data_IF_731303217912
#
_entry.id   IF_731303217912
#
_cell.length_a   1.000
_cell.length_b   1.000
_cell.length_c   1.000
_cell.angle_alpha   90.00
_cell.angle_beta   90.00
_cell.angle_gamma   90.00
#
_symmetry.space_group_name_H-M   'P 1'
#
loop_
_entity.id
_entity.type
_entity.pdbx_description
1 polymer ?
#
# COMPACT_ATOMS: atom_id res chain seq x y z
N UNK A 1 -22.76 3.56 8.18
CA UNK A 1 -21.59 4.04 7.96
C UNK A 1 -20.26 3.42 8.49
N UNK A 2 -19.38 2.94 7.85
CA UNK A 2 -18.29 2.88 8.45
C UNK A 2 -17.36 3.90 9.27
N UNK A 3 -16.96 3.68 10.48
CA UNK A 3 -16.11 4.28 11.08
C UNK A 3 -14.69 3.77 11.15
N UNK A 4 -13.51 4.31 10.90
CA UNK A 4 -12.53 3.71 11.97
C UNK A 4 -12.61 3.61 13.29
N UNK A 5 -13.38 4.30 14.24
CA UNK A 5 -13.82 3.50 15.60
C UNK A 5 -14.37 1.94 15.48
N UNK A 6 -14.92 1.43 14.36
CA UNK A 6 -15.35 0.05 14.34
C UNK A 6 -13.92 -0.91 13.75
N UNK A 7 -13.02 -0.49 13.50
CA UNK A 7 -11.95 -0.96 13.36
C UNK A 7 -10.91 -1.20 14.40
N UNK A 8 -11.64 -0.79 15.66
CA UNK A 8 -10.30 -0.97 17.08
C UNK A 8 -10.02 -2.44 16.97
N UNK A 9 -9.08 -3.01 16.76
CA UNK A 9 -8.75 -4.68 17.60
C UNK A 9 -9.34 -4.76 18.87
N UNK A 10 -10.13 -5.38 18.98
CA UNK A 10 -10.71 -5.53 20.65
C UNK A 10 -9.41 -6.53 20.94
N UNK A 11 -8.57 -5.95 21.86
CA UNK A 11 -7.28 -6.36 22.13
C UNK A 11 -7.93 -7.34 23.86
N UNK A 12 -9.30 -7.46 23.64
CA UNK A 12 -9.71 -8.11 24.94
C UNK A 12 -10.18 -10.02 24.83
N UNK A 13 -9.31 -10.41 25.15
CA UNK A 13 -9.33 -11.95 25.14
C UNK A 13 -10.34 -12.76 25.30
N UNK A 14 -11.48 -12.10 25.93
CA UNK A 14 -12.93 -12.15 26.27
C UNK A 14 -13.84 -12.16 25.25
N UNK A 15 -13.51 -11.17 23.96
CA UNK A 15 -14.52 -11.30 22.91
C UNK A 15 -14.78 -12.70 22.29
N UNK A 16 -15.80 -13.17 21.84
CA UNK A 16 -16.27 -14.10 21.31
C UNK A 16 -15.41 -14.35 19.86
N UNK A 17 -15.17 -15.36 19.45
CA UNK A 17 -14.11 -15.43 17.89
C UNK A 17 -15.12 -15.33 17.22
N UNK A 18 -16.58 -14.54 17.29
CA UNK A 18 -16.83 -14.10 16.14
C UNK A 18 -17.04 -12.47 15.80
N UNK A 19 -16.73 -12.14 17.15
CA UNK A 19 -16.32 -10.35 17.39
C UNK A 19 -14.98 -10.20 17.03
N UNK A 20 -14.27 -11.40 17.05
CA UNK A 20 -12.40 -11.05 16.70
C UNK A 20 -12.47 -11.10 15.09
N UNK A 21 -12.93 -11.69 14.33
CA UNK A 21 -13.77 -11.84 12.64
C UNK A 21 -14.03 -11.04 11.80
N UNK A 22 -14.12 -9.32 12.75
CA UNK A 22 -14.60 -8.30 11.75
C UNK A 22 -13.91 -8.00 11.07
N UNK A 23 -14.29 -9.10 9.67
CA UNK A 23 -13.71 -8.34 8.08
C UNK A 23 -14.49 -7.49 7.73
N UNK A 24 -14.12 -6.80 6.83
CA UNK A 24 -15.24 -5.56 6.52
C UNK A 24 -14.61 -5.98 5.04
N UNK A 25 -16.46 -5.28 4.18
CA UNK A 25 -15.82 -5.27 2.19
C UNK A 25 -14.65 -4.71 2.59
N UNK A 26 -13.76 -4.98 1.49
CA UNK A 26 -12.73 -4.40 0.84
C UNK A 26 -13.44 -2.92 0.40
N UNK A 27 -14.21 -2.78 -0.44
CA UNK A 27 -15.26 -1.87 -0.56
C UNK A 27 -15.62 -1.05 0.27
N UNK A 28 -16.18 -1.20 1.30
CA UNK A 28 -16.54 -0.43 2.08
C UNK A 28 -15.22 0.50 3.31
N UNK A 29 -14.28 -0.39 3.29
CA UNK A 29 -12.71 -0.24 3.86
C UNK A 29 -12.20 0.90 3.13
N UNK A 30 -12.16 0.82 1.67
CA UNK A 30 -11.98 1.62 0.22
C UNK A 30 -12.58 3.11 0.74
N UNK A 31 -13.95 2.72 0.73
CA UNK A 31 -14.93 4.41 0.75
C UNK A 31 -14.77 4.81 2.30
N UNK A 32 -14.23 4.24 3.50
CA UNK A 32 -14.34 5.09 4.57
C UNK A 32 -12.33 5.43 4.16
N UNK A 33 -11.65 4.73 3.39
CA UNK A 33 -10.16 5.28 3.76
C UNK A 33 -9.78 6.61 2.78
N UNK A 34 -10.59 6.43 1.76
CA UNK A 34 -10.56 7.19 0.54
C UNK A 34 -11.38 8.78 0.96
N UNK A 35 -12.48 8.42 1.70
CA UNK A 35 -13.12 9.74 2.39
C UNK A 35 -12.55 10.67 3.36
N UNK A 36 -12.02 9.74 4.60
CA UNK A 36 -10.93 10.51 5.46
C UNK A 36 -9.74 10.87 4.54
N UNK A 37 -9.00 10.47 3.59
CA UNK A 37 -7.72 11.31 2.56
C UNK A 37 -8.43 12.53 2.21
N UNK A 38 -9.69 12.27 1.58
CA UNK A 38 -10.22 13.63 0.59
C UNK A 38 -10.88 14.47 1.97
N UNK A 39 -10.69 14.17 2.95
CA UNK A 39 -11.10 15.81 3.68
C UNK A 39 -10.26 17.01 3.70
N UNK A 40 -10.75 17.85 3.69
CA UNK A 40 -10.12 19.16 3.70
C UNK A 40 -8.88 18.85 4.44
N UNK A 41 -8.41 19.98 4.60
CA UNK A 41 -6.86 20.19 5.35
C UNK A 41 -7.16 21.01 6.63
N UNK A 42 -7.94 22.42 6.29
CA UNK A 42 -8.34 22.96 7.61
C UNK A 42 -9.08 21.99 8.51
N UNK A 43 -9.86 21.14 7.80
CA UNK A 43 -10.44 19.89 8.69
C UNK A 43 -9.98 19.16 9.40
N UNK A 44 -8.60 18.98 9.25
CA UNK A 44 -8.40 18.22 10.10
C UNK A 44 -7.61 18.14 11.10
N UNK A 45 -7.20 16.95 12.31
CA UNK A 45 -6.96 17.39 13.47
C UNK A 45 -5.64 17.88 13.64
N UNK A 46 -5.48 18.67 14.84
CA UNK A 46 -3.99 19.26 15.21
C UNK A 46 -2.77 17.41 15.26
N UNK A 47 -3.64 16.12 15.63
CA UNK A 47 -2.42 14.83 15.19
C UNK A 47 -2.24 14.66 14.20
N UNK A 48 -3.24 14.71 13.15
CA UNK A 48 -2.98 14.44 11.77
C UNK A 48 -2.39 15.19 10.66
N UNK A 49 -2.45 16.93 11.17
CA UNK A 49 -1.81 17.58 10.53
C UNK A 49 0.08 17.51 11.25
N UNK A 50 0.33 17.17 12.67
CA UNK A 50 1.61 17.28 13.34
C UNK A 50 1.95 15.85 12.65
N UNK A 51 1.27 14.89 12.35
CA UNK A 51 1.94 13.60 11.87
C UNK A 51 1.98 14.00 10.14
N UNK A 52 1.54 14.88 9.39
CA UNK A 52 2.08 14.85 8.27
C UNK A 52 3.51 15.77 8.16
N UNK A 53 3.42 16.84 9.13
CA UNK A 53 4.79 17.43 9.43
C UNK A 53 6.09 16.74 9.86
N UNK A 54 5.92 15.96 10.72
CA UNK A 54 6.99 14.81 10.84
C UNK A 54 7.75 14.19 10.05
N UNK A 55 6.34 13.33 8.95
CA UNK A 55 6.49 12.54 7.77
C UNK A 55 7.38 13.78 6.77
N UNK A 56 7.31 14.32 6.62
CA UNK A 56 8.16 15.54 6.28
C UNK A 56 9.33 15.57 6.52
N UNK A 57 9.29 15.89 7.69
CA UNK A 57 10.66 15.81 9.03
C UNK A 57 11.68 14.65 8.11
N UNK A 58 11.05 13.25 8.60
CA UNK A 58 11.75 12.52 8.34
C UNK A 58 12.12 11.62 6.99
N UNK A 59 11.24 12.30 6.03
CA UNK A 59 11.54 12.05 4.29
C UNK A 59 12.51 13.26 4.45
N UNK A 60 12.71 14.36 4.92
CA UNK A 60 14.12 15.35 4.40
C UNK A 60 15.32 14.95 5.46
N UNK A 61 15.39 14.13 5.70
CA UNK A 61 16.37 13.66 6.91
C UNK A 61 17.09 12.92 6.63
N UNK A 62 16.85 12.03 5.50
CA UNK A 62 17.63 11.24 4.27
C UNK A 62 18.21 11.81 2.94
N UNK A 63 17.66 12.87 2.79
CA UNK A 63 18.32 13.90 1.73
C UNK A 63 19.77 13.71 2.45
N UNK A 64 19.98 14.54 3.53
CA UNK A 64 21.32 14.74 4.21
C UNK A 64 22.36 13.20 4.66
N UNK A 65 21.01 11.93 4.70
CA UNK A 65 22.42 10.86 4.52
C UNK A 65 22.46 10.12 4.07
N UNK A 66 21.96 10.67 2.42
CA UNK A 66 21.82 10.30 0.98
C UNK A 66 22.93 10.42 0.10
N UNK A 67 23.67 11.98 0.82
CA UNK A 67 24.46 12.76 -0.54
C UNK A 67 25.96 12.23 0.45
N UNK A 68 26.13 11.35 1.41
CA UNK A 68 27.59 10.91 1.70
C UNK A 68 27.88 9.65 0.76
N UNK A 69 28.27 9.19 0.29
CA UNK A 69 28.94 8.03 -0.33
C UNK A 69 29.34 6.76 1.00
N UNK A 70 27.99 6.18 1.23
CA UNK A 70 28.03 5.41 2.49
C UNK A 70 26.70 5.64 3.32
N UNK A 71 25.77 4.88 2.42
CA UNK A 71 24.72 3.74 2.94
C UNK A 71 23.63 3.43 4.24
N UNK A 72 23.50 5.08 4.65
CA UNK A 72 22.41 5.18 5.72
C UNK A 72 21.16 5.46 5.13
N UNK A 73 20.51 4.51 4.76
CA UNK A 73 19.19 4.31 4.89
C UNK A 73 18.48 3.98 6.38
N UNK A 74 17.60 3.91 6.66
CA UNK A 74 16.71 4.03 8.24
C UNK A 74 17.06 2.94 8.87
N UNK A 75 16.84 2.17 9.86
CA UNK A 75 17.05 1.12 10.63
C UNK A 75 15.20 1.13 10.73
N UNK A 76 15.03 -0.45 10.95
CA UNK A 76 14.10 -0.80 11.29
C UNK A 76 12.87 -0.13 12.22
N UNK A 77 13.60 0.36 13.37
CA UNK A 77 12.66 1.36 14.09
C UNK A 77 12.22 2.82 13.20
N UNK A 78 13.15 3.51 12.53
CA UNK A 78 12.76 4.50 11.91
C UNK A 78 11.63 4.31 10.53
N UNK A 79 11.64 2.94 10.35
CA UNK A 79 10.73 3.10 9.52
C UNK A 79 9.34 2.71 9.83
N UNK A 80 9.28 1.71 11.11
CA UNK A 80 8.05 1.74 11.98
C UNK A 80 7.72 3.16 12.52
N UNK A 81 8.53 4.31 12.75
CA UNK A 81 8.32 4.98 13.17
C UNK A 81 7.56 5.83 11.65
N UNK A 82 7.85 5.73 10.29
CA UNK A 82 7.10 5.94 9.39
C UNK A 82 5.53 5.46 8.98
N UNK A 83 5.66 4.27 9.32
CA UNK A 83 4.45 3.49 9.06
C UNK A 83 3.46 4.42 9.78
N UNK A 84 4.04 4.44 10.99
CA UNK A 84 2.87 5.05 12.11
C UNK A 84 2.57 6.73 11.77
N UNK A 85 3.23 7.16 11.04
CA UNK A 85 2.25 8.51 10.34
C UNK A 85 2.06 8.39 9.52
N UNK A 86 2.10 7.63 8.53
CA UNK A 86 1.70 7.06 7.33
C UNK A 86 0.24 6.62 7.97
N UNK A 87 0.26 6.08 8.76
CA UNK A 87 -1.11 5.34 9.15
C UNK A 87 -1.92 6.36 9.74
N UNK A 88 -0.95 7.81 10.95
CA UNK A 88 -2.38 8.61 10.89
C UNK A 88 -2.85 9.25 9.72
N UNK A 89 -1.57 9.35 9.15
CA UNK A 89 -2.35 10.85 7.88
C UNK A 89 -3.44 10.05 7.06
N UNK A 90 -3.03 8.60 6.60
CA UNK A 90 -4.20 7.85 5.65
C UNK A 90 -5.06 6.82 6.18
N UNK A 91 -4.76 6.08 7.26
CA UNK A 91 -5.70 5.23 7.81
C UNK A 91 -5.74 5.50 9.41
N UNK A 92 -6.11 6.78 9.73
CA UNK A 92 -6.37 6.83 11.28
C UNK A 92 -5.79 6.19 12.31
N UNK A 93 -4.75 6.00 12.43
CA UNK A 93 -3.73 5.43 12.88
C UNK A 93 -3.86 3.95 13.33
N UNK A 94 -4.52 2.88 12.57
CA UNK A 94 -4.79 1.75 12.12
C UNK A 94 -4.08 0.81 11.83
N UNK A 95 -2.42 1.20 11.70
CA UNK A 95 -1.42 0.39 11.32
C UNK A 95 -0.46 0.87 11.87
N UNK A 96 -0.62 1.31 13.38
CA UNK A 96 0.42 1.51 14.51
C UNK A 96 0.86 0.24 15.11
N UNK A 97 0.02 -0.88 14.93
CA UNK A 97 0.26 -2.64 15.29
C UNK A 97 1.69 -2.85 13.89
N UNK A 98 1.35 -2.57 12.82
CA UNK A 98 2.18 -2.99 11.85
C UNK A 98 4.16 -2.90 12.04
N UNK A 99 4.52 -4.35 12.19
CA UNK A 99 6.00 -4.38 11.76
C UNK A 99 6.55 -4.12 10.68
N UNK A 100 7.58 -3.75 11.23
CA UNK A 100 8.71 -3.42 9.82
C UNK A 100 10.08 -4.43 9.95
N UNK A 101 10.47 -5.10 8.64
CA UNK A 101 11.96 -5.80 9.01
C UNK A 101 12.92 -5.27 7.41
N UNK A 102 14.13 -5.12 7.76
CA UNK A 102 14.47 -5.62 6.12
C UNK A 102 15.04 -6.94 5.70
N UNK A 103 14.97 -7.31 4.70
CA UNK A 103 14.91 -8.95 4.28
C UNK A 103 14.86 -9.08 3.19
N UNK A 104 16.09 -9.90 2.59
CA UNK A 104 16.66 -10.22 1.32
C UNK A 104 15.21 -10.82 0.64
N UNK A 105 14.65 -10.72 -0.50
CA UNK A 105 13.65 -11.10 -0.33
C UNK A 105 13.87 -11.93 -1.82
N UNK A 106 14.98 -12.53 -2.36
CA UNK A 106 15.31 -13.42 -3.12
C UNK A 106 14.81 -14.76 -2.73
N UNK A 107 13.80 -15.41 -3.71
CA UNK A 107 13.28 -16.81 -3.50
C UNK A 107 14.50 -18.29 -3.87
N UNK A 108 14.80 -17.78 -4.64
CA UNK A 108 15.92 -18.77 -5.96
C UNK A 108 16.95 -18.05 -6.72
N UNK A 109 17.93 -18.13 -6.88
CA UNK A 109 19.23 -18.15 -7.71
C UNK A 109 19.05 -19.14 -8.93
N UNK A 110 18.45 -18.68 -10.06
CA UNK A 110 19.37 -19.72 -11.37
C UNK A 110 20.25 -19.11 -11.79
N UNK A 111 21.55 -19.95 -12.34
CA UNK A 111 22.56 -18.96 -12.48
C UNK A 111 23.13 -18.01 -12.36
N UNK A 112 22.97 -17.64 -10.76
CA UNK A 112 23.24 -16.48 -10.11
C UNK A 112 22.45 -15.42 -10.58
N UNK A 113 21.24 -15.73 -11.36
CA UNK A 113 20.23 -14.51 -11.49
C UNK A 113 18.81 -14.88 -10.43
N UNK A 114 18.67 -14.14 -9.98
CA UNK A 114 16.94 -13.94 -9.64
C UNK A 114 16.17 -14.85 -10.34
N UNK A 115 15.04 -15.88 -9.84
CA UNK A 115 14.71 -16.50 -10.69
C UNK A 115 12.74 -16.33 -10.44
N UNK A 116 12.31 -15.35 -11.28
CA UNK A 116 11.30 -14.77 -11.15
C UNK A 116 11.24 -13.55 -11.47
N UNK A 117 10.13 -12.51 -11.13
CA UNK A 117 9.99 -11.42 -10.55
C UNK A 117 11.07 -10.83 -9.68
N UNK A 118 11.35 -9.41 -9.37
CA UNK A 118 11.84 -8.85 -8.46
C UNK A 118 11.28 -8.46 -7.67
N UNK A 119 11.56 -8.95 -6.21
CA UNK A 119 10.66 -9.03 -5.22
C UNK A 119 11.34 -7.58 -4.44
N UNK A 120 10.71 -6.46 -4.36
CA UNK A 120 10.78 -5.25 -3.53
C UNK A 120 10.59 -5.58 -1.92
N UNK A 121 9.18 -5.62 -2.25
CA UNK A 121 8.63 -5.75 -0.75
C UNK A 121 7.18 -6.51 -0.78
N UNK A 122 6.95 -7.29 0.56
CA UNK A 122 5.95 -8.14 0.82
C UNK A 122 5.47 -7.77 2.12
N UNK A 123 3.92 -7.47 2.25
CA UNK A 123 3.53 -7.81 3.66
C UNK A 123 3.01 -9.40 4.08
N UNK A 124 3.23 -9.25 4.93
CA UNK A 124 2.44 -10.75 5.56
C UNK A 124 1.30 -10.48 5.97
N UNK A 125 0.37 -10.52 6.44
CA UNK A 125 -1.51 -10.36 7.61
C UNK A 125 -1.17 -11.81 8.09
N UNK A 126 -1.02 -12.21 9.50
CA UNK A 126 -0.88 -13.22 10.17
C UNK A 126 -2.55 -13.87 10.12
N UNK A 127 -2.75 -15.34 10.71
CA UNK A 127 -3.79 -15.57 11.16
C UNK A 127 -4.21 -14.92 12.22
N UNK A 128 -5.46 -14.23 12.56
CA UNK A 128 -6.49 -13.65 13.76
C UNK A 128 -6.31 -14.22 14.48
N UNK A 129 -6.35 -15.48 14.74
CA UNK A 129 -5.75 -16.63 15.77
C UNK A 129 -4.84 -16.72 16.86
N UNK A 130 -4.16 -15.91 16.55
CA UNK A 130 -2.15 -15.72 17.28
C UNK A 130 -2.51 -14.03 17.17
N UNK A 131 -2.17 -13.81 18.77
CA UNK A 131 -2.38 -12.34 19.14
C UNK A 131 -0.86 -11.87 19.62
N UNK A 132 -0.14 -13.16 19.33
CA UNK A 132 1.49 -12.86 19.82
C UNK A 132 2.07 -11.62 18.95
N UNK A 133 3.26 -11.10 19.75
CA UNK A 133 3.57 -10.08 18.97
C UNK A 133 4.90 -10.28 17.71
N UNK A 134 5.12 -11.81 17.50
CA UNK A 134 5.33 -12.51 16.51
C UNK A 134 4.60 -12.70 15.30
N UNK A 135 3.20 -12.98 15.76
CA UNK A 135 2.05 -12.56 14.86
C UNK A 135 1.61 -11.51 14.50
N UNK A 136 2.30 -10.06 14.39
CA UNK A 136 1.61 -9.16 14.17
C UNK A 136 1.64 -8.69 12.82
N UNK A 137 0.62 -8.28 11.54
CA UNK A 137 1.11 -7.82 10.57
C UNK A 137 2.71 -6.94 10.20
N UNK A 138 3.13 -7.61 9.09
CA UNK A 138 4.72 -7.15 8.69
C UNK A 138 4.91 -6.77 7.56
N UNK A 139 5.29 -5.83 7.40
CA UNK A 139 5.76 -5.49 5.93
C UNK A 139 7.75 -5.62 6.00
N UNK A 140 7.49 -6.54 4.65
CA UNK A 140 8.85 -6.76 4.57
C UNK A 140 9.89 -5.77 3.39
N UNK A 141 10.65 -5.03 3.27
CA UNK A 141 11.41 -4.11 2.38
C UNK A 141 12.71 -5.28 1.69
N UNK A 142 13.34 -5.36 0.80
CA UNK A 142 14.27 -5.75 0.27
C UNK A 142 15.63 -5.53 0.74
N UNK A 143 16.13 -6.37 1.15
CA UNK A 143 17.67 -5.21 1.47
C UNK A 143 18.46 -4.88 0.50
N UNK A 144 18.67 -5.16 -0.54
CA UNK A 144 19.51 -4.60 -1.48
C UNK A 144 18.84 -3.60 -2.21
N UNK A 145 17.57 -3.17 -2.07
CA UNK A 145 17.26 -1.63 -2.13
C UNK A 145 18.25 -0.64 -1.23
N UNK A 146 18.73 -0.81 -0.54
CA UNK A 146 19.31 0.16 0.42
C UNK A 146 20.66 0.15 -0.22
N UNK A 147 21.65 -0.14 -1.24
CA UNK A 147 22.54 0.01 -1.68
C UNK A 147 22.79 0.10 -3.17
N UNK A 148 21.54 1.03 -3.39
CA UNK A 148 21.04 1.50 -5.16
C UNK A 148 22.15 2.94 -5.16
N UNK A 149 23.72 2.38 -6.46
CA UNK A 149 24.68 3.08 -6.80
C UNK A 149 24.24 3.94 -7.96
N UNK A 150 22.81 3.94 -8.37
CA UNK A 150 22.63 4.75 -9.89
C UNK A 150 21.81 6.26 -9.64
N UNK A 151 23.67 6.66 -9.84
CA UNK A 151 23.23 8.32 -9.07
C UNK A 151 21.97 9.46 -9.86
N UNK A 152 21.25 8.50 -10.92
CA UNK A 152 20.00 8.98 -11.00
C UNK A 152 18.49 8.19 -10.70
N UNK A 153 19.18 7.83 -9.72
CA UNK A 153 17.78 6.99 -8.81
C UNK A 153 17.64 7.65 -7.83
N UNK A 154 16.57 8.33 -7.34
CA UNK A 154 16.20 8.59 -6.17
C UNK A 154 15.47 7.42 -5.09
N UNK A 155 16.50 6.75 -4.74
CA UNK A 155 16.63 5.36 -3.72
C UNK A 155 15.67 5.58 -2.40
N UNK A 156 15.67 7.15 -1.72
CA UNK A 156 14.80 7.30 -0.94
C UNK A 156 13.36 7.63 -1.35
N UNK A 157 13.18 7.92 -2.62
CA UNK A 157 11.78 8.06 -3.08
C UNK A 157 11.63 7.08 -3.27
N UNK A 158 11.89 5.81 -3.75
CA UNK A 158 11.52 4.40 -3.88
C UNK A 158 11.53 3.77 -2.62
N UNK A 159 12.24 3.62 -1.69
CA UNK A 159 11.59 3.26 -0.23
C UNK A 159 10.49 3.67 0.29
N UNK A 160 10.02 4.99 0.19
CA UNK A 160 9.00 5.80 0.79
C UNK A 160 7.82 5.02 -0.40
N UNK A 161 7.84 5.19 -2.00
CA UNK A 161 6.75 4.93 -2.38
C UNK A 161 6.59 3.28 -2.08
N UNK A 162 7.70 2.25 -1.98
CA UNK A 162 7.18 0.88 -1.75
C UNK A 162 6.77 0.99 -0.32
N UNK A 163 7.24 2.02 0.64
CA UNK A 163 6.54 1.89 2.38
C UNK A 163 5.18 2.25 2.09
N UNK A 164 4.64 3.28 1.32
CA UNK A 164 3.28 3.95 1.39
C UNK A 164 2.67 2.66 0.08
N UNK A 165 3.17 1.78 -0.83
CA UNK A 165 2.65 0.55 -1.33
C UNK A 165 1.93 -0.44 -0.34
N UNK A 166 3.19 -0.75 0.78
CA UNK A 166 3.03 -1.72 1.49
C UNK A 166 2.06 -1.46 2.58
N UNK A 167 2.24 -0.10 2.42
CA UNK A 167 0.88 0.32 3.94
C UNK A 167 -0.68 0.15 3.42
N UNK A 168 -0.58 -0.14 2.16
CA UNK A 168 -2.15 0.35 1.64
C UNK A 168 -2.54 -1.52 1.78
N UNK A 169 -1.23 -2.53 1.27
CA UNK A 169 -1.76 -3.61 1.98
C UNK A 169 -1.78 -4.40 2.85
N UNK A 170 -1.21 -3.53 3.81
CA UNK A 170 -1.10 -3.98 4.97
C UNK A 170 -2.79 -3.22 5.65
N UNK A 171 -3.25 -2.75 5.13
CA UNK A 171 -4.54 -1.83 5.85
C UNK A 171 -5.82 -2.71 5.01
N UNK A 172 -5.68 -2.96 3.88
CA UNK A 172 -6.45 -3.92 2.93
C UNK A 172 -6.55 -5.05 4.16
N UNK A 173 -5.19 -5.88 3.84
CA UNK A 173 -5.10 -7.07 4.01
C UNK A 173 -5.22 -7.44 5.87
N UNK A 174 -5.54 -6.39 6.92
CA UNK A 174 -5.64 -6.33 8.12
C UNK A 174 -7.07 -6.48 8.17
N UNK A 175 -7.78 -5.54 7.71
CA UNK A 175 -9.27 -5.09 8.25
C UNK A 175 -10.34 -5.74 6.68
N UNK A 176 -9.90 -6.25 5.79
CA UNK A 176 -10.86 -6.55 4.63
C UNK A 176 -10.73 -8.04 4.76
N UNK A 177 -12.21 -8.51 4.41
CA UNK A 177 -12.15 -9.83 4.38
C UNK A 177 -11.76 -10.49 3.20
N UNK A 178 -10.31 -10.90 3.31
CA UNK A 178 -9.79 -11.82 2.16
C UNK A 178 -9.29 -12.71 2.41
N UNK A 179 -9.05 -13.69 3.82
CA UNK A 179 -8.84 -15.00 4.07
C UNK A 179 -9.95 -15.93 3.45
N UNK A 180 -9.49 -17.38 3.01
CA UNK A 180 -10.23 -18.19 2.33
C UNK A 180 -11.34 -18.95 3.60
N UNK A 181 -10.89 -18.93 4.55
CA UNK A 181 -11.50 -18.76 6.24
C UNK A 181 -13.00 -17.84 6.38
N UNK A 182 -12.62 -16.76 5.65
CA UNK A 182 -13.54 -15.73 6.69
C UNK A 182 -14.83 -15.97 5.59
N UNK A 183 -15.80 -16.29 6.08
CA UNK A 183 -17.21 -16.58 6.00
C UNK A 183 -18.16 -15.45 5.40
N UNK A 184 -17.58 -14.01 5.58
CA UNK A 184 -18.14 -12.82 4.79
C UNK A 184 -17.92 -13.29 3.59
N UNK A 185 -19.38 -13.31 2.94
CA UNK A 185 -19.20 -13.11 1.44
C UNK A 185 -18.75 -13.02 0.61
N UNK A 186 -17.88 -12.94 -0.21
CA UNK A 186 -16.47 -12.65 -0.90
C UNK A 186 -16.92 -12.12 -1.95
N UNK A 187 -16.87 -10.87 -1.54
CA UNK A 187 -16.90 -9.71 -2.90
C UNK A 187 -16.07 -9.86 -3.65
N UNK A 188 -16.14 -11.24 -4.58
CA UNK A 188 -15.25 -11.05 -5.80
C UNK A 188 -13.47 -11.09 -5.33
N UNK A 189 -12.66 -11.97 -6.11
CA UNK A 189 -11.18 -11.72 -5.88
C UNK A 189 -11.38 -10.66 -6.86
N UNK A 190 -12.16 -9.95 -7.95
CA UNK A 190 -11.83 -8.73 -8.22
C UNK A 190 -11.42 -7.66 -7.57
N UNK A 191 -12.42 -7.65 -6.22
CA UNK A 191 -11.75 -6.54 -5.54
C UNK A 191 -10.51 -6.27 -4.79
N UNK A 192 -10.21 -7.21 -4.32
CA UNK A 192 -8.90 -7.33 -3.78
C UNK A 192 -7.80 -7.42 -5.03
N UNK A 193 -7.81 -8.36 -5.93
CA UNK A 193 -7.03 -8.64 -6.80
C UNK A 193 -6.91 -10.17 -5.96
N UNK A 194 -5.51 -11.37 -7.24
CA UNK A 194 -5.10 -12.11 -7.22
C UNK A 194 -3.40 -12.06 -6.24
N UNK A 195 -3.44 -10.69 -7.10
CA UNK A 195 -1.91 -10.43 -6.09
C UNK A 195 -1.69 -8.94 -5.21
N UNK A 196 -3.42 -8.93 -4.72
CA UNK A 196 -3.59 -7.60 -4.13
C UNK A 196 -3.76 -6.48 -4.60
N UNK A 197 -3.56 -6.42 -5.61
CA UNK A 197 -3.69 -5.31 -6.43
C UNK A 197 -5.31 -4.83 -7.41
N UNK A 198 -6.41 -5.38 -6.88
CA UNK A 198 -7.38 -5.02 -7.16
C UNK A 198 -8.11 -3.80 -7.21
N UNK A 199 -9.04 -3.20 -7.44
CA UNK A 199 -9.92 -2.51 -7.87
C UNK A 199 -9.62 -1.42 -6.35
N UNK A 200 -9.68 -1.90 -5.54
CA UNK A 200 -9.67 -1.32 -4.00
C UNK A 200 -8.16 -0.94 -3.71
N UNK A 201 -7.05 -1.46 -4.35
CA UNK A 201 -5.87 -0.75 -4.03
C UNK A 201 -5.68 0.21 -4.86
N UNK A 202 -6.22 0.28 -6.24
CA UNK A 202 -5.99 1.61 -7.33
C UNK A 202 -6.65 2.95 -6.66
N UNK A 203 -8.28 2.55 -6.07
CA UNK A 203 -9.17 3.41 -5.36
C UNK A 203 -7.92 4.34 -3.97
N UNK A 204 -7.22 3.61 -3.33
CA UNK A 204 -7.05 4.04 -2.27
C UNK A 204 -5.55 4.91 -3.10
N UNK A 205 -4.56 4.29 -3.14
CA UNK A 205 -3.26 4.61 -4.07
C UNK A 205 -3.67 5.98 -4.41
N UNK A 206 -4.14 5.81 -5.58
CA UNK A 206 -3.95 7.18 -6.43
C UNK A 206 -4.78 8.63 -5.42
N UNK A 207 -5.60 8.16 -4.44
CA UNK A 207 -6.17 9.18 -3.61
C UNK A 207 -4.18 9.97 -2.57
N UNK A 208 -3.83 8.60 -2.22
CA UNK A 208 -2.81 8.79 -1.59
C UNK A 208 -2.13 9.95 -2.34
N UNK A 209 -1.80 9.25 -3.62
CA UNK A 209 -0.68 9.72 -4.63
C UNK A 209 -1.22 10.92 -4.50
N UNK A 210 -2.35 11.36 -4.77
CA UNK A 210 -2.69 12.69 -5.25
C UNK A 210 -2.81 13.91 -4.13
N UNK A 211 -2.67 13.64 -2.74
CA UNK A 211 -2.07 14.33 -1.87
C UNK A 211 -1.03 15.05 -1.96
N UNK A 212 0.10 14.12 -2.41
CA UNK A 212 1.33 15.02 -2.80
C UNK A 212 1.29 16.39 -3.69
N UNK A 213 0.61 16.39 -4.71
CA UNK A 213 0.28 17.46 -5.50
C UNK A 213 -0.75 18.51 -4.83
N UNK A 214 -0.81 18.16 -3.80
CA UNK A 214 -2.20 19.52 -3.40
C UNK A 214 -1.79 20.48 -2.79
N UNK A 215 -2.11 21.77 -2.94
CA UNK A 215 -1.04 23.51 -2.92
C UNK A 215 -1.76 23.15 -1.34
N UNK A 216 -2.64 23.13 -0.98
CA UNK A 216 -2.97 23.02 0.76
C UNK A 216 -1.95 22.46 1.76
N UNK A 217 -0.98 21.47 1.15
CA UNK A 217 -0.97 20.94 2.03
C UNK A 217 1.51 21.00 1.93
N UNK A 218 1.08 22.37 1.16
CA UNK A 218 2.96 22.33 0.97
C UNK A 218 3.99 21.10 1.15
N UNK A 219 3.23 19.73 0.12
CA UNK A 219 4.54 19.20 0.01
C UNK A 219 5.07 19.07 -1.11
N UNK A 220 6.47 19.55 -1.40
CA UNK A 220 7.11 19.74 -2.62
C UNK A 220 7.75 18.45 -3.14
N UNK A 221 7.54 17.74 -2.53
CA UNK A 221 7.99 16.41 -3.26
C UNK A 221 7.56 15.75 -4.27
N UNK A 222 8.20 15.21 -5.45
CA UNK A 222 7.38 14.81 -6.23
C UNK A 222 6.21 13.36 -5.97
N UNK A 223 5.26 13.69 -6.90
CA UNK A 223 4.60 12.30 -6.79
C UNK A 223 5.01 10.97 -6.79
N UNK A 224 4.59 10.54 -5.50
CA UNK A 224 4.95 9.13 -5.77
C UNK A 224 4.33 8.21 -6.72
N UNK A 225 4.58 7.42 -7.72
CA UNK A 225 4.58 6.56 -8.53
C UNK A 225 3.60 5.32 -8.38
N UNK A 226 3.36 4.80 -6.85
CA UNK A 226 2.10 4.04 -6.05
C UNK A 226 2.73 2.47 -7.04
N UNK A 227 4.03 2.42 -8.14
CA UNK A 227 4.41 1.56 -8.74
C UNK A 227 2.77 1.01 -9.43
N UNK A 228 1.89 1.99 -10.41
CA UNK A 228 0.44 1.23 -10.26
C UNK A 228 0.43 0.78 -11.73
N UNK A 229 1.12 1.24 -12.87
CA UNK A 229 1.53 0.70 -14.22
C UNK A 229 1.59 -0.95 -14.17
N UNK A 230 2.86 -0.99 -12.99
CA UNK A 230 3.40 -2.64 -13.05
C UNK A 230 2.30 -3.15 -12.17
N UNK A 231 1.84 -2.55 -11.15
CA UNK A 231 0.69 -3.71 -10.47
C UNK A 231 -0.62 -3.64 -11.10
N UNK A 232 -1.27 -3.01 -12.45
CA UNK A 232 -2.52 -3.34 -13.03
C UNK A 232 -2.04 -4.58 -14.18
N UNK A 233 -0.31 -4.56 -14.49
CA UNK A 233 0.22 -5.53 -15.37
C UNK A 233 -0.11 -6.63 -15.01
N UNK A 234 0.72 -6.95 -13.73
CA UNK A 234 0.85 -8.19 -13.02
C UNK A 234 -0.22 -8.53 -12.82
N UNK A 235 -1.16 -7.70 -12.32
CA UNK A 235 -3.19 -8.37 -11.73
C UNK A 235 -3.75 -8.61 -12.97
N UNK A 236 -3.71 -7.91 -14.16
CA UNK A 236 -3.97 -8.66 -15.18
C UNK A 236 -3.39 -9.43 -16.04
N UNK A 237 -2.09 -10.02 -15.82
CA UNK A 237 -1.66 -11.10 -15.96
C UNK A 237 -2.01 -12.59 -15.02
N UNK A 238 -2.19 -12.36 -13.96
CA UNK A 238 -2.59 -13.30 -13.03
C UNK A 238 -3.98 -13.57 -12.83
N UNK A 239 -4.74 -12.50 -13.02
CA UNK A 239 -6.47 -12.97 -13.39
C UNK A 239 -7.43 -12.66 -14.80
N UNK A 240 -6.61 -12.01 -15.48
CA UNK A 240 -7.20 -11.68 -16.58
C UNK A 240 -8.30 -10.54 -16.53
N UNK A 241 -8.36 -9.60 -15.15
CA UNK A 241 -8.89 -8.73 -14.46
C UNK A 241 -8.53 -7.51 -15.26
N UNK A 242 -9.09 -6.31 -15.96
CA UNK A 242 -9.17 -5.06 -16.04
C UNK A 242 -9.71 -4.00 -15.29
N UNK A 243 -9.07 -2.88 -14.77
CA UNK A 243 -10.47 -1.75 -14.08
C UNK A 243 -10.84 -1.40 -15.52
N UNK A 244 -12.27 -1.34 -14.56
CA UNK A 244 -13.57 -1.01 -15.30
C UNK A 244 -13.68 0.87 -15.32
N UNK A 245 -14.51 1.27 -16.25
CA UNK A 245 -14.45 2.74 -16.14
C UNK A 245 -15.16 3.26 -14.85
N UNK A 246 -16.27 2.34 -14.37
CA UNK A 246 -16.29 2.87 -13.17
C UNK A 246 -15.62 2.85 -11.85
N UNK A 247 -14.42 1.83 -12.03
CA UNK A 247 -13.88 2.05 -10.71
C UNK A 247 -13.04 2.99 -11.18
N UNK A 248 -12.44 3.61 -12.13
CA UNK A 248 -11.53 4.37 -12.48
C UNK A 248 -12.16 5.82 -11.99
N UNK A 249 -13.35 5.95 -12.35
CA UNK A 249 -14.23 6.98 -12.36
C UNK A 249 -14.64 7.63 -10.32
N UNK A 250 -13.92 6.27 -9.54
CA UNK A 250 -13.79 6.77 -8.06
C UNK A 250 -12.30 7.31 -7.83
N UNK A 251 -11.01 6.82 -8.72
CA UNK A 251 -10.10 6.77 -8.64
C UNK A 251 -10.41 8.76 -8.74
N UNK A 252 -8.42 9.13 -7.75
CA UNK A 252 -8.36 10.60 -7.94
C UNK A 252 -8.10 11.38 -9.21
N UNK A 253 -8.96 12.20 -9.55
CA UNK A 253 -9.00 12.78 -11.03
C UNK A 253 -7.88 12.98 -11.49
N UNK A 254 -6.94 13.43 -11.36
CA UNK A 254 -5.25 13.11 -11.68
C UNK A 254 -4.83 12.31 -11.92
N UNK A 255 -5.67 11.30 -11.88
CA UNK A 255 -5.31 9.74 -12.45
C UNK A 255 -5.61 8.92 -13.27
N UNK A 256 -7.27 9.88 -13.35
CA UNK A 256 -8.15 8.95 -14.26
C UNK A 256 -7.63 8.67 -16.02
N UNK A 257 -7.19 9.54 -16.60
CA UNK A 257 -6.71 9.84 -17.68
C UNK A 257 -5.54 8.64 -18.05
N UNK A 258 -4.31 8.74 -17.06
CA UNK A 258 -3.49 7.57 -17.16
C UNK A 258 -3.81 6.62 -16.94
N UNK A 259 -4.97 5.68 -15.67
CA UNK A 259 -5.87 5.02 -15.79
C UNK A 259 -6.09 4.27 -16.93
N UNK A 260 -7.17 4.80 -17.75
CA UNK A 260 -7.82 5.02 -18.73
C UNK A 260 -6.86 4.42 -20.39
N UNK A 261 -5.60 5.04 -19.78
CA UNK A 261 -4.50 5.08 -20.74
C UNK A 261 -4.01 3.10 -20.97
N UNK A 262 -3.45 2.96 -19.80
CA UNK A 262 -3.39 1.79 -19.03
C UNK A 262 -4.24 0.36 -19.66
N UNK A 263 -5.66 1.21 -19.35
CA UNK A 263 -6.72 -0.11 -19.24
C UNK A 263 -6.88 -0.47 -21.08
N UNK A 264 -6.81 0.06 -21.75
CA UNK A 264 -6.72 0.78 -23.26
C UNK A 264 -5.49 -0.42 -23.73
N UNK A 265 -4.76 0.11 -23.25
CA UNK A 265 -2.93 -1.12 -23.85
C UNK A 265 -3.46 -2.56 -23.36
N UNK A 266 -4.25 -3.08 -22.03
CA UNK A 266 -4.52 -4.13 -21.46
C UNK A 266 -5.32 -4.43 -22.68
N UNK A 267 -6.44 -3.92 -22.87
CA UNK A 267 -7.36 -4.60 -24.03
C UNK A 267 -6.71 -4.97 -25.22
N UNK A 268 -6.08 -3.97 -25.63
CA UNK A 268 -5.23 -4.09 -27.20
C UNK A 268 -4.53 -5.06 -27.60
N UNK A 269 -3.81 -5.39 -26.19
CA UNK A 269 -2.87 -6.93 -25.81
C UNK A 269 -3.85 -8.20 -25.60
N UNK A 270 -4.95 -8.13 -25.35
CA UNK A 270 -5.83 -9.18 -25.12
C UNK A 270 -6.48 -9.45 -26.74
N UNK A 271 -6.65 -8.64 -27.54
CA UNK A 271 -7.67 -8.82 -29.13
C UNK A 271 -6.20 -9.01 -29.85
N UNK A 272 -4.85 -8.97 -29.74
CA UNK A 272 -3.87 -9.41 -30.19
C UNK A 272 -3.39 -10.66 -30.09
N UNK A 273 -3.53 -11.13 -28.78
CA UNK A 273 -3.35 -12.56 -28.43
C UNK A 273 -4.51 -13.91 -28.98
N UNK A 274 -5.49 -13.50 -29.45
CA UNK A 274 -6.39 -14.82 -29.69
C UNK A 274 -5.93 -14.94 -31.08
N UNK A 275 -4.82 -14.68 -31.62
CA UNK A 275 -4.90 -14.72 -33.08
C UNK A 275 -3.59 -16.14 -33.21
N UNK A 276 -3.39 -16.64 -31.42
CA UNK A 276 -2.79 -17.72 -31.92
C UNK A 276 -3.12 -19.06 -30.98
N UNK A 277 -4.66 -19.28 -31.31
CA UNK A 277 -4.72 -20.67 -30.92
C UNK A 277 -5.27 -21.30 -32.67
#
# INVERSE_FOLDING_TARGET
MLDFNCLERHTDASAKIDDRRRAYSAMELTELCTDFIKAPYDKWDAGRKQALSDLKEWYTAWDDMCEDWGQLVPEGTDMMKAISLISKIFFDGRLDHVQFKWETLVQELVNGKPKGDIIYATTSIPDEDDNSDENRPKIRQDARIRNHTDPLYDHRAAIFDTLLHECVHAYLGTYACGSETCECESKTTRDVGKTGHGPTFFLITTHIAALFEEDAIDWRFLKPPMSLDYSLEQENRETGNVLRNEDIEKCAPSFQEHLRGIMRRQLTAREHSSDSE
#
